data_IF_859046121974
#
_entry.id   IF_859046121974
#
_cell.length_a   1.000
_cell.length_b   1.000
_cell.length_c   1.000
_cell.angle_alpha   90.00
_cell.angle_beta   90.00
_cell.angle_gamma   90.00
#
_symmetry.space_group_name_H-M   'P 1'
#
loop_
_entity.id
_entity.type
_entity.pdbx_description
1 polymer ?
#
# COMPACT_ATOMS: atom_id res chain seq x y z
N UNK A 1 -12.64 31.79 -14.40
CA UNK A 1 -11.18 32.56 -13.87
C UNK A 1 -10.85 31.59 -12.98
N UNK A 2 -9.38 31.07 -12.66
CA UNK A 2 -8.91 29.79 -11.60
C UNK A 2 -8.92 30.49 -10.63
N UNK A 3 -8.98 30.36 -9.20
CA UNK A 3 -9.10 30.41 -7.90
C UNK A 3 -7.61 30.70 -7.44
N UNK A 4 -7.21 31.72 -6.69
CA UNK A 4 -5.56 31.46 -6.04
C UNK A 4 -4.83 30.63 -5.64
N UNK A 5 -6.02 29.41 -4.82
CA UNK A 5 -6.06 28.25 -4.35
C UNK A 5 -6.09 27.43 -4.83
N UNK A 6 -6.44 26.74 -6.16
CA UNK A 6 -6.52 25.86 -7.09
C UNK A 6 -5.34 25.08 -7.31
N UNK A 7 -4.15 25.65 -6.90
CA UNK A 7 -2.75 25.65 -6.76
C UNK A 7 -2.36 24.46 -5.41
N UNK A 8 -3.97 24.45 -4.58
CA UNK A 8 -3.48 23.41 -3.33
C UNK A 8 -4.60 22.42 -3.43
N UNK A 9 -5.24 21.97 -4.61
CA UNK A 9 -6.27 21.36 -4.64
C UNK A 9 -5.99 20.32 -5.59
N UNK A 10 -5.71 18.90 -5.41
CA UNK A 10 -4.76 17.92 -6.20
C UNK A 10 -6.51 17.25 -6.58
N UNK A 11 -6.73 16.63 -7.61
CA UNK A 11 -7.25 14.94 -7.96
C UNK A 11 -6.85 14.36 -8.49
N UNK A 12 -6.34 12.96 -7.53
CA UNK A 12 -5.48 11.83 -8.43
C UNK A 12 -6.16 11.20 -8.92
N UNK A 13 -5.66 10.77 -9.96
CA UNK A 13 -5.86 9.60 -10.61
C UNK A 13 -6.52 8.63 -9.92
N UNK A 14 -7.40 7.99 -10.94
CA UNK A 14 -8.00 6.44 -10.12
C UNK A 14 -6.81 5.55 -10.45
N UNK A 15 -6.67 4.80 -9.42
CA UNK A 15 -5.63 3.81 -10.00
C UNK A 15 -6.13 2.35 -9.58
N UNK A 16 -5.87 1.38 -10.38
CA UNK A 16 -6.56 0.04 -10.32
C UNK A 16 -5.32 -0.89 -10.49
N UNK A 17 -5.43 -2.42 -9.32
CA UNK A 17 -3.93 -3.17 -9.75
C UNK A 17 -5.16 -4.59 -9.57
N UNK A 18 -4.60 -5.43 -10.76
CA UNK A 18 -5.28 -6.70 -11.06
C UNK A 18 -4.27 -7.76 -11.54
N UNK A 19 -4.58 -8.85 -10.79
CA UNK A 19 -3.96 -9.43 -11.25
C UNK A 19 -3.86 -9.75 -12.58
N UNK A 20 -2.31 -10.38 -13.48
CA UNK A 20 -2.71 -11.12 -14.54
C UNK A 20 -3.19 -12.34 -14.59
N UNK A 21 -2.85 -12.93 -13.99
CA UNK A 21 -3.85 -14.60 -14.07
C UNK A 21 -4.94 -14.68 -14.55
N UNK A 22 -5.98 -13.99 -13.73
CA UNK A 22 -7.21 -13.66 -14.04
C UNK A 22 -8.12 -12.38 -14.28
N UNK A 23 -7.48 -11.33 -14.21
CA UNK A 23 -7.88 -9.84 -14.23
C UNK A 23 -9.00 -9.85 -13.02
N UNK A 24 -8.79 -10.33 -11.85
CA UNK A 24 -8.72 -9.96 -10.85
C UNK A 24 -8.50 -8.20 -10.00
N UNK A 25 -9.32 -7.50 -9.76
CA UNK A 25 -9.11 -6.85 -8.98
C UNK A 25 -8.76 -6.61 -7.59
N UNK A 26 -7.57 -6.49 -6.96
CA UNK A 26 -7.23 -6.77 -5.59
C UNK A 26 -7.08 -5.09 -4.95
N UNK A 27 -6.56 -4.51 -5.82
CA UNK A 27 -6.74 -3.05 -5.06
C UNK A 27 -7.09 -2.02 -6.05
N UNK A 28 -8.15 -0.78 -5.77
CA UNK A 28 -8.67 -0.54 -6.48
C UNK A 28 -8.81 1.19 -5.49
N UNK A 29 -8.20 2.23 -6.17
CA UNK A 29 -8.56 3.34 -5.30
C UNK A 29 -7.56 4.69 -5.92
N UNK A 30 -7.10 5.51 -5.01
CA UNK A 30 -6.22 6.59 -5.45
C UNK A 30 -4.64 6.60 -4.48
N UNK A 31 -3.42 7.36 -5.35
CA UNK A 31 -2.61 7.64 -4.73
C UNK A 31 -1.87 8.94 -5.37
N UNK A 32 -1.35 9.68 -4.79
CA UNK A 32 -1.13 11.14 -4.87
C UNK A 32 0.64 10.96 -4.06
N UNK A 33 1.37 11.90 -4.72
CA UNK A 33 3.17 11.47 -4.28
C UNK A 33 3.54 12.98 -4.22
N UNK A 34 5.01 13.05 -4.10
CA UNK A 34 5.12 14.34 -3.19
C UNK A 34 5.62 15.03 -5.27
N UNK A 35 5.34 14.44 -6.38
CA UNK A 35 5.33 15.29 -7.70
C UNK A 35 4.49 15.90 -7.80
N UNK A 36 2.97 15.69 -7.45
CA UNK A 36 1.94 16.80 -7.19
C UNK A 36 1.86 17.26 -5.93
N UNK A 37 2.06 16.92 -5.21
CA UNK A 37 1.93 17.70 -3.98
C UNK A 37 3.21 18.73 -3.48
N UNK A 38 3.92 19.10 -4.24
CA UNK A 38 5.72 19.57 -4.22
C UNK A 38 5.69 19.10 -2.50
N UNK A 39 5.57 18.49 -1.73
CA UNK A 39 5.95 17.76 -0.98
C UNK A 39 6.85 16.27 -0.43
N UNK A 40 7.45 16.09 0.48
CA UNK A 40 7.96 14.79 0.41
C UNK A 40 7.28 14.24 1.18
N UNK A 41 6.01 13.45 0.42
CA UNK A 41 5.00 12.65 1.28
C UNK A 41 4.33 12.48 -0.16
N UNK A 42 3.73 10.98 0.36
CA UNK A 42 3.24 10.02 -0.44
C UNK A 42 1.97 9.23 0.35
N UNK A 43 0.46 9.89 -0.12
CA UNK A 43 -0.64 8.68 0.18
C UNK A 43 -1.51 7.85 -0.51
N UNK A 44 -1.52 6.82 0.13
CA UNK A 44 -2.35 5.98 -0.92
C UNK A 44 -4.09 5.86 -0.10
N UNK A 45 -4.43 5.70 -0.53
CA UNK A 45 -6.24 5.41 -0.43
C UNK A 45 -6.30 3.73 -1.39
N UNK A 46 -7.00 2.79 -0.88
CA UNK A 46 -7.04 1.92 -1.37
C UNK A 46 -8.20 0.76 -0.83
N UNK A 47 -9.38 0.38 -1.72
CA UNK A 47 -10.25 -0.53 -1.38
C UNK A 47 -9.47 -1.68 -1.62
N UNK A 48 -9.33 -2.66 -0.81
CA UNK A 48 -8.52 -4.10 -0.84
C UNK A 48 -9.79 -4.68 -1.46
N UNK A 49 -9.99 -5.64 -1.94
CA UNK A 49 -11.50 -6.66 -3.11
C UNK A 49 -11.64 -7.84 -3.32
N UNK A 50 -9.96 -8.67 -3.02
CA UNK A 50 -9.61 -9.73 -2.82
C UNK A 50 -8.54 -10.52 -1.97
N UNK A 51 -8.68 -11.52 -1.36
CA UNK A 51 -7.44 -11.85 -0.86
C UNK A 51 -6.16 -12.01 -1.91
N UNK A 52 -4.98 -11.76 -1.51
CA UNK A 52 -3.85 -11.25 -2.30
C UNK A 52 -2.94 -11.68 -1.43
N UNK A 53 -2.14 -12.42 -1.97
CA UNK A 53 -0.81 -12.84 -2.06
C UNK A 53 0.57 -11.68 -2.55
N UNK A 54 1.08 -10.60 -1.62
CA UNK A 54 2.34 -10.30 -2.58
C UNK A 54 3.06 -10.34 -2.53
N UNK A 55 3.53 -10.86 -3.76
CA UNK A 55 5.05 -10.97 -4.33
C UNK A 55 5.81 -9.88 -4.35
N UNK A 56 5.91 -8.85 -3.10
CA UNK A 56 6.91 -7.37 -2.39
C UNK A 56 7.49 -8.42 -1.76
N UNK A 57 8.85 -8.41 -2.33
CA UNK A 57 9.82 -9.61 -1.39
C UNK A 57 9.99 -8.48 -0.21
N UNK A 58 10.60 -8.62 0.87
CA UNK A 58 11.33 -8.20 2.06
C UNK A 58 12.37 -7.09 1.53
N UNK A 59 11.81 -5.90 1.92
CA UNK A 59 12.96 -4.98 1.82
C UNK A 59 13.19 -3.85 2.87
N UNK A 60 14.27 -3.00 2.37
CA UNK A 60 14.24 -1.67 3.66
C UNK A 60 14.04 -0.22 2.73
N UNK A 61 13.69 0.80 3.46
CA UNK A 61 13.64 2.12 2.80
C UNK A 61 14.44 2.96 3.36
N UNK A 62 14.79 4.39 3.06
CA UNK A 62 15.29 5.21 4.31
C UNK A 62 14.30 6.28 4.62
N UNK A 63 13.01 5.97 4.71
CA UNK A 63 11.95 7.20 5.17
C UNK A 63 11.30 6.19 6.10
N UNK A 64 10.24 7.06 6.55
CA UNK A 64 9.03 6.16 7.01
C UNK A 64 7.99 6.37 6.36
N UNK A 65 7.18 5.01 6.61
CA UNK A 65 6.50 4.64 6.08
C UNK A 65 5.18 4.50 7.38
N UNK A 66 4.05 4.40 7.00
CA UNK A 66 2.81 4.08 7.96
C UNK A 66 1.80 3.09 6.66
N UNK A 67 1.53 2.21 7.39
CA UNK A 67 0.53 1.73 6.81
C UNK A 67 -0.50 1.53 7.95
N UNK A 68 -1.89 0.71 7.36
CA UNK A 68 -3.21 0.80 8.01
C UNK A 68 -4.28 0.33 6.79
N UNK A 69 -5.04 -0.79 7.91
CA UNK A 69 -5.91 -1.33 7.42
C UNK A 69 -7.14 -1.19 8.12
N UNK A 70 -8.18 -0.94 7.84
CA UNK A 70 -9.86 -0.93 8.36
C UNK A 70 -10.44 -1.33 7.56
N UNK A 71 -11.93 -1.77 8.22
CA UNK A 71 -13.05 -2.17 7.66
C UNK A 71 -13.63 -1.11 7.17
N UNK A 72 -14.78 -1.08 6.25
CA UNK A 72 -16.12 -0.21 5.72
C UNK A 72 -17.32 0.11 6.27
N UNK A 73 -17.40 -0.92 7.68
CA UNK A 73 -18.53 -0.71 8.20
C UNK A 73 -18.92 0.53 9.35
N UNK A 74 -19.66 1.93 9.02
CA UNK A 74 -19.86 2.99 9.60
C UNK A 74 -20.41 2.78 10.88
N UNK A 75 -21.12 1.46 11.14
CA UNK A 75 -21.96 1.63 12.44
C UNK A 75 -20.97 0.68 13.16
N UNK A 76 -19.98 0.18 12.68
CA UNK A 76 -19.19 -0.69 13.83
C UNK A 76 -17.83 -0.60 13.29
N UNK A 77 -16.46 0.30 14.04
CA UNK A 77 -15.27 0.32 13.56
C UNK A 77 -14.33 -0.91 14.04
N UNK A 78 -15.02 -1.69 14.68
CA UNK A 78 -14.10 -2.81 14.74
C UNK A 78 -14.50 -4.01 13.86
N UNK A 79 -15.46 -3.82 13.12
CA UNK A 79 -15.69 -4.71 12.21
C UNK A 79 -14.70 -4.87 10.93
N UNK A 80 -13.74 -5.57 11.12
CA UNK A 80 -12.60 -5.71 9.85
C UNK A 80 -13.12 -6.02 8.65
N UNK A 81 -13.30 -7.55 8.77
CA UNK A 81 -13.93 -8.16 7.45
C UNK A 81 -12.96 -8.68 6.62
N UNK A 82 -12.00 -9.02 7.64
CA UNK A 82 -10.32 -9.63 6.62
C UNK A 82 -9.59 -10.30 7.69
N UNK A 83 -8.63 -10.86 6.76
CA UNK A 83 -7.39 -11.23 7.60
C UNK A 83 -6.12 -10.90 6.84
N UNK A 84 -4.94 -10.19 7.43
CA UNK A 84 -3.66 -9.41 6.70
C UNK A 84 -2.37 -9.99 7.62
N UNK A 85 -1.65 -9.93 6.66
CA UNK A 85 -0.27 -10.98 7.16
C UNK A 85 0.36 -9.79 7.09
N UNK A 86 1.57 -9.48 7.98
CA UNK A 86 2.78 -8.87 7.31
C UNK A 86 3.94 -9.29 8.14
N UNK A 87 5.31 -9.28 7.27
CA UNK A 87 6.37 -9.72 8.21
C UNK A 87 7.36 -9.11 7.95
N UNK A 88 7.87 -8.60 9.46
CA UNK A 88 9.39 -7.77 10.07
C UNK A 88 10.30 -8.58 10.26
N UNK A 89 11.47 -7.73 10.03
CA UNK A 89 12.65 -7.98 10.31
C UNK A 89 13.02 -8.89 9.31
N UNK A 90 14.70 -8.95 9.36
CA UNK A 90 15.51 -10.35 8.70
C UNK A 90 14.66 -11.57 8.66
N UNK A 91 14.55 -11.84 10.20
CA UNK A 91 13.45 -13.00 10.76
C UNK A 91 12.41 -13.13 9.77
N UNK A 92 12.15 -12.78 9.32
CA UNK A 92 10.31 -12.82 8.58
C UNK A 92 9.83 -12.86 9.79
N UNK A 93 9.60 -12.36 10.84
CA UNK A 93 8.14 -12.38 11.68
C UNK A 93 7.12 -12.05 11.40
N UNK A 94 6.29 -13.29 11.70
CA UNK A 94 5.32 -13.38 10.70
C UNK A 94 3.95 -12.61 11.83
N UNK A 95 3.10 -11.70 11.86
CA UNK A 95 1.88 -11.20 12.34
C UNK A 95 0.76 -11.29 11.72
N UNK A 96 -0.05 -11.48 11.94
CA UNK A 96 -1.49 -11.88 11.54
C UNK A 96 -2.59 -10.78 12.29
N UNK A 97 -2.94 -9.85 11.41
CA UNK A 97 -4.34 -8.86 11.92
C UNK A 97 -5.88 -9.36 11.52
N UNK A 98 -6.72 -9.53 12.52
CA UNK A 98 -8.39 -9.60 11.76
C UNK A 98 -8.93 -8.20 12.81
N UNK A 99 -8.12 -7.39 13.27
CA UNK A 99 -8.79 -6.45 13.65
C UNK A 99 -8.15 -4.81 12.89
N UNK A 100 -8.51 -4.17 13.05
CA UNK A 100 -8.51 -2.75 12.08
C UNK A 100 -7.04 -2.02 13.74
N UNK A 101 -5.56 -2.40 11.97
CA UNK A 101 -4.42 -2.04 12.36
C UNK A 101 -3.59 -1.06 11.76
N UNK A 102 -3.11 -0.37 12.73
CA UNK A 102 -1.90 0.46 11.74
C UNK A 102 -0.48 0.32 12.24
N UNK A 103 0.55 0.29 11.37
CA UNK A 103 1.88 -0.05 11.19
C UNK A 103 2.66 1.29 11.19
N UNK A 104 3.56 1.50 12.31
CA UNK A 104 4.76 2.31 11.85
C UNK A 104 6.23 1.72 11.16
N UNK A 105 6.31 1.97 9.99
CA UNK A 105 7.97 1.34 9.76
C UNK A 105 9.00 2.62 9.31
N UNK A 106 10.02 2.47 10.98
CA UNK A 106 11.15 3.42 10.70
C UNK A 106 11.85 3.08 9.24
N UNK A 107 12.55 4.29 9.16
CA UNK A 107 14.18 4.16 8.06
C UNK A 107 14.83 2.79 8.71
N UNK A 108 14.97 1.95 7.95
CA UNK A 108 16.15 0.75 7.76
C UNK A 108 15.04 -0.39 7.96
N UNK A 109 14.13 -0.84 8.58
CA UNK A 109 13.43 -1.77 9.00
C UNK A 109 13.42 -2.13 7.65
N UNK A 110 13.47 -3.68 8.03
CA UNK A 110 13.51 -4.94 6.94
C UNK A 110 11.99 -4.98 6.81
N UNK A 111 11.21 -5.37 6.24
CA UNK A 111 9.82 -5.51 6.00
C UNK A 111 9.20 -6.23 5.17
N UNK A 112 7.86 -6.71 4.60
CA UNK A 112 7.43 -7.59 3.74
C UNK A 112 7.77 -8.57 3.80
N UNK A 113 7.48 -9.72 3.16
CA UNK A 113 5.73 -9.62 2.29
C UNK A 113 4.63 -9.24 2.66
N UNK A 114 3.41 -8.36 2.17
CA UNK A 114 1.79 -8.54 2.68
C UNK A 114 1.24 -9.40 1.96
N UNK A 115 0.57 -10.02 2.67
CA UNK A 115 -0.53 -11.27 2.34
C UNK A 115 -1.81 -10.63 3.22
N UNK A 116 -3.13 -10.91 2.04
CA UNK A 116 -4.08 -10.71 2.34
C UNK A 116 -4.72 -12.02 2.11
N UNK A 117 -4.86 -12.52 3.17
CA UNK A 117 -5.22 -14.39 3.03
C UNK A 117 -7.03 -14.29 3.08
N UNK A 118 -7.88 -13.55 3.82
CA UNK A 118 -9.34 -13.56 3.48
C UNK A 118 -9.74 -11.87 3.80
N UNK A 119 -10.79 -12.05 3.00
CA UNK A 119 -11.82 -10.36 2.37
C UNK A 119 -12.98 -11.00 2.33
N UNK A 120 -13.38 -10.90 3.65
CA UNK A 120 -15.05 -11.32 3.65
C UNK A 120 -16.03 -9.85 2.78
N UNK A 121 -15.41 -8.91 3.31
CA UNK A 121 -15.98 -7.33 2.46
C UNK A 121 -14.49 -6.87 2.27
N UNK A 122 -14.57 -5.77 1.33
CA UNK A 122 -13.78 -4.96 0.38
C UNK A 122 -13.39 -4.14 2.39
N UNK A 123 -11.62 -4.06 2.42
CA UNK A 123 -11.25 -3.27 3.40
C UNK A 123 -10.66 -2.19 2.62
N UNK A 124 -10.68 -1.31 3.54
CA UNK A 124 -9.41 0.40 3.35
C UNK A 124 -7.94 -0.62 3.93
N UNK A 125 -7.41 0.38 2.80
CA UNK A 125 -5.59 0.58 2.99
C UNK A 125 -5.48 1.81 2.69
N UNK A 126 -4.25 2.53 3.81
CA UNK A 126 -3.92 3.91 4.17
C UNK A 126 -2.08 3.44 3.87
N UNK A 127 -1.77 4.05 2.82
CA UNK A 127 -0.12 3.94 2.81
C UNK A 127 0.21 5.18 2.68
N UNK A 128 1.26 5.77 3.49
CA UNK A 128 1.69 7.31 3.83
C UNK A 128 3.29 6.97 3.97
N UNK A 129 4.00 7.50 2.87
CA UNK A 129 5.46 7.42 3.10
C UNK A 129 5.94 8.92 2.91
N UNK A 130 6.89 9.04 3.98
CA UNK A 130 7.60 10.54 4.11
C UNK A 130 8.75 10.75 3.11
N UNK A 131 8.56 10.85 2.22
CA UNK A 131 9.63 10.44 0.99
C UNK A 131 9.04 10.98 0.00
N UNK A 132 10.43 11.96 -0.27
CA UNK A 132 10.73 13.10 -1.66
C UNK A 132 11.24 11.96 -2.69
N UNK A 133 12.14 12.63 -3.51
CA UNK A 133 12.97 12.32 -4.82
C UNK A 133 14.17 11.68 -3.70
N UNK A 134 14.58 11.68 -2.92
CA UNK A 134 15.28 11.01 -2.48
C UNK A 134 15.42 9.60 -1.70
N UNK A 135 13.53 9.49 -1.68
CA UNK A 135 13.59 8.08 -1.53
C UNK A 135 13.76 7.15 -1.87
N UNK A 136 14.29 6.17 -0.89
CA UNK A 136 15.24 4.94 -1.45
C UNK A 136 14.19 3.37 -1.22
N UNK A 137 13.63 2.98 -1.96
CA UNK A 137 13.56 1.17 -1.86
C UNK A 137 14.43 0.08 -2.36
N UNK A 138 15.07 -0.76 -1.26
CA UNK A 138 15.85 -1.58 -2.02
C UNK A 138 15.22 -2.91 -1.02
N UNK A 139 15.67 -4.11 -1.84
CA UNK A 139 15.17 -5.35 -1.80
C UNK A 139 16.32 -5.39 -0.44
N UNK A 140 15.65 -6.15 0.64
CA UNK A 140 16.92 -6.70 1.88
C UNK A 140 17.38 -8.09 1.32
N UNK A 141 17.09 -9.02 0.60
CA UNK A 141 17.57 -10.48 0.27
C UNK A 141 18.32 -10.26 -0.96
N UNK A 142 19.41 -10.46 -0.93
CA UNK A 142 20.37 -10.64 -2.76
C UNK A 142 19.41 -11.46 -3.83
N UNK A 143 18.57 -12.73 -3.38
CA UNK A 143 17.79 -13.22 -3.97
C UNK A 143 16.29 -12.21 -4.84
N UNK A 144 16.34 -11.31 -4.30
CA UNK A 144 15.37 -10.56 -4.21
C UNK A 144 15.66 -9.47 -5.50
N UNK A 145 17.19 -9.21 -5.45
CA UNK A 145 17.32 -8.05 -6.49
C UNK A 145 16.52 -8.10 -8.23
N UNK A 146 16.24 -7.39 -8.39
CA UNK A 146 15.58 -7.28 -9.86
C UNK A 146 13.97 -7.60 -9.97
N UNK A 147 13.33 -7.55 -8.77
CA UNK A 147 11.87 -8.41 -8.97
C UNK A 147 10.88 -7.03 -8.92
N UNK A 148 10.29 -7.95 -10.19
CA UNK A 148 9.32 -6.48 -10.92
C UNK A 148 8.27 -6.77 -10.73
N UNK A 149 7.20 -6.23 -9.83
CA UNK A 149 5.70 -6.72 -9.66
C UNK A 149 4.90 -6.19 -10.98
N UNK A 150 5.45 -5.84 -12.34
CA UNK A 150 4.73 -5.67 -13.22
C UNK A 150 4.78 -7.06 -14.01
N UNK A 151 5.24 -8.34 -13.43
CA UNK A 151 5.26 -9.94 -14.08
C UNK A 151 3.58 -10.35 -13.44
N UNK A 152 3.50 -9.77 -12.34
CA UNK A 152 1.97 -10.71 -11.52
C UNK A 152 1.49 -9.66 -11.88
N UNK A 153 1.50 -8.45 -11.66
CA UNK A 153 -0.23 -7.15 -11.60
C UNK A 153 -0.18 -6.61 -13.21
N UNK A 154 -1.25 -6.01 -13.16
CA UNK A 154 -1.48 -5.12 -14.15
C UNK A 154 -1.34 -3.92 -12.96
N UNK A 155 -0.92 -2.76 -13.86
CA UNK A 155 -1.15 -1.10 -12.69
C UNK A 155 -1.92 -0.51 -13.82
N UNK A 156 -3.09 0.04 -13.35
CA UNK A 156 -3.80 0.69 -14.50
C UNK A 156 -4.24 2.19 -13.47
N UNK A 157 -3.56 3.13 -14.83
CA UNK A 157 -4.29 4.94 -14.53
C UNK A 157 -5.40 5.08 -14.58
N UNK A 158 -6.61 5.54 -14.58
CA UNK A 158 -7.22 6.24 -15.06
C UNK A 158 -7.54 7.81 -14.79
N UNK A 159 -7.57 8.83 -16.01
CA UNK A 159 -7.90 10.44 -15.36
C UNK A 159 -8.62 10.21 -14.47
#
# INVERSE_FOLDING_TARGET
MSSQYDKYIFKPPHMRLSLKADNSVVFDGFMVGHQVLNYPFTIGHQFVRKPFKGDNPCHTHNFQEFLAWYGGNPDDPDDFGAEVVFYFGKELEKHVFTKPTFISLPPGLPHCPLEITRVDRPIIQIEIMLAGPEGTREPYFEKDKGFNPQKVMNFERFP
#
